data_IF_336672968394
#
_entry.id   IF_336672968394
#
_cell.length_a   1.000
_cell.length_b   1.000
_cell.length_c   1.000
_cell.angle_alpha   90.00
_cell.angle_beta   90.00
_cell.angle_gamma   90.00
#
_symmetry.space_group_name_H-M   'P 1'
#
loop_
_entity.id
_entity.type
_entity.pdbx_description
1 polymer ?
#
# COMPACT_ATOMS: atom_id res chain seq x y z
N UNK A 1 10.23 -17.59 7.03
CA UNK A 1 10.76 -16.36 6.85
C UNK A 1 10.90 -14.99 7.15
N UNK A 2 11.05 -13.76 7.33
CA UNK A 2 10.93 -13.05 8.89
C UNK A 2 10.84 -11.95 8.05
N UNK A 3 8.96 -10.92 8.53
CA UNK A 3 8.78 -10.14 7.89
C UNK A 3 9.08 -9.40 9.04
N UNK A 4 10.08 -8.00 8.76
CA UNK A 4 10.43 -6.91 9.61
C UNK A 4 9.38 -6.08 9.80
N UNK A 5 9.49 -5.27 11.28
CA UNK A 5 8.21 -4.46 11.36
C UNK A 5 9.45 -3.32 12.07
N UNK A 6 10.02 -2.30 10.97
CA UNK A 6 10.44 -1.05 11.10
C UNK A 6 9.65 0.04 11.77
N UNK A 7 9.74 0.66 12.88
CA UNK A 7 9.38 2.22 13.16
C UNK A 7 10.29 3.23 12.92
N UNK A 8 10.17 3.90 11.95
CA UNK A 8 11.40 4.80 11.70
C UNK A 8 11.28 6.10 12.18
N UNK A 9 12.08 6.15 12.64
CA UNK A 9 12.21 8.23 13.04
C UNK A 9 13.62 8.80 12.09
N UNK A 10 13.99 8.49 11.22
CA UNK A 10 14.85 9.32 10.31
C UNK A 10 13.98 9.05 8.50
N UNK A 11 14.11 10.83 8.85
CA UNK A 11 13.41 11.14 7.06
C UNK A 11 14.46 10.67 6.25
N UNK A 12 14.19 10.28 4.94
CA UNK A 12 14.69 10.40 3.40
C UNK A 12 13.56 11.70 2.91
N UNK A 13 14.65 12.64 2.94
CA UNK A 13 14.03 13.71 2.06
C UNK A 13 14.85 14.13 0.78
N UNK A 14 13.37 14.30 -0.62
CA UNK A 14 13.58 14.65 -1.50
C UNK A 14 12.32 15.64 -1.69
N UNK A 15 12.37 16.83 -1.04
CA UNK A 15 11.40 17.42 -1.82
C UNK A 15 10.79 18.36 -3.16
N UNK A 16 9.80 17.76 -3.52
CA UNK A 16 9.29 18.64 -4.85
C UNK A 16 8.93 19.59 -4.64
N UNK A 17 8.42 20.67 -4.13
CA UNK A 17 7.38 21.86 -4.09
C UNK A 17 6.56 22.54 -5.55
N UNK A 18 5.29 22.16 -5.53
CA UNK A 18 4.56 23.45 -6.51
C UNK A 18 3.58 23.10 -5.96
N UNK A 19 3.11 24.51 -5.40
CA UNK A 19 1.81 24.94 -4.91
C UNK A 19 0.87 25.20 -6.12
N UNK A 20 -0.59 25.15 -6.29
CA UNK A 20 -1.64 26.20 -6.18
C UNK A 20 -2.95 25.88 -6.22
N UNK A 21 -3.37 26.80 -5.26
CA UNK A 21 -5.12 26.69 -4.79
C UNK A 21 -5.78 26.99 -6.10
N UNK A 22 -6.77 26.59 -6.36
CA UNK A 22 -8.57 27.27 -6.50
C UNK A 22 -9.07 26.41 -6.96
N UNK A 23 -10.42 26.01 -6.28
CA UNK A 23 -11.55 26.46 -6.61
C UNK A 23 -12.42 24.75 -6.93
N UNK A 24 -13.38 24.13 -6.71
CA UNK A 24 -14.75 23.17 -6.76
C UNK A 24 -15.15 23.14 -7.88
N UNK A 25 -15.17 21.73 -8.89
CA UNK A 25 -15.76 21.27 -10.10
C UNK A 25 -15.35 19.94 -9.88
N UNK A 26 -16.94 19.11 -10.01
CA UNK A 26 -17.27 17.54 -10.21
C UNK A 26 -16.44 17.26 -11.19
N UNK A 27 -15.28 16.70 -11.49
CA UNK A 27 -14.71 15.67 -12.77
C UNK A 27 -14.11 14.74 -12.13
N UNK A 28 -14.70 13.67 -11.64
CA UNK A 28 -13.87 12.30 -11.64
C UNK A 28 -13.01 11.65 -12.85
N UNK A 29 -11.99 12.76 -13.07
CA UNK A 29 -10.66 12.37 -13.47
C UNK A 29 -10.32 10.80 -12.63
N UNK A 30 -9.80 9.84 -13.49
CA UNK A 30 -8.81 9.29 -12.73
C UNK A 30 -7.90 9.34 -11.72
N UNK A 31 -8.62 9.11 -10.38
CA UNK A 31 -8.27 9.50 -8.75
C UNK A 31 -6.87 8.64 -8.76
N UNK A 32 -5.60 9.77 -8.22
CA UNK A 32 -4.46 9.11 -8.20
C UNK A 32 -4.37 7.80 -7.66
N UNK A 33 -3.50 6.69 -7.95
CA UNK A 33 -3.17 5.14 -7.81
C UNK A 33 -3.65 5.17 -6.34
N UNK A 34 -4.37 4.40 -5.60
CA UNK A 34 -4.13 3.56 -4.30
C UNK A 34 -3.09 3.10 -3.97
N UNK A 35 -2.03 2.82 -5.01
CA UNK A 35 -1.13 2.13 -4.39
C UNK A 35 0.29 2.60 -5.84
N UNK A 36 1.21 3.00 -5.55
CA UNK A 36 2.26 3.49 -5.75
C UNK A 36 3.50 2.75 -5.81
N UNK A 37 4.09 2.09 -6.92
CA UNK A 37 5.30 1.41 -7.07
C UNK A 37 6.32 1.68 -7.67
N UNK A 38 7.46 2.05 -6.53
CA UNK A 38 8.85 2.92 -7.02
C UNK A 38 9.76 2.01 -6.95
N UNK A 39 10.71 1.67 -8.17
CA UNK A 39 12.26 0.62 -7.76
C UNK A 39 13.03 2.07 -7.22
N UNK A 40 13.45 1.69 -6.66
CA UNK A 40 14.55 2.65 -5.77
C UNK A 40 16.13 2.94 -6.53
N UNK A 41 16.67 3.58 -6.40
CA UNK A 41 18.11 3.76 -6.96
C UNK A 41 19.51 3.73 -5.85
N UNK A 42 20.89 3.17 -6.89
CA UNK A 42 21.60 3.91 -5.98
C UNK A 42 21.98 2.51 -5.53
N UNK A 43 22.44 2.53 -4.37
CA UNK A 43 22.64 1.68 -3.27
C UNK A 43 21.12 0.35 -2.86
N UNK A 44 20.49 0.90 -3.25
CA UNK A 44 18.91 0.21 -2.85
C UNK A 44 18.24 -0.14 -4.75
N UNK A 45 18.89 -0.33 -5.58
CA UNK A 45 18.40 -0.70 -6.46
C UNK A 45 17.68 -1.99 -6.91
N UNK A 46 17.71 -2.64 -6.24
CA UNK A 46 17.37 -4.06 -6.32
C UNK A 46 15.91 -4.02 -4.60
N UNK A 47 15.42 -2.82 -4.43
CA UNK A 47 14.73 -2.69 -3.69
C UNK A 47 13.07 -2.00 -3.91
N UNK A 48 12.25 -2.67 -4.05
CA UNK A 48 10.90 -2.36 -4.36
C UNK A 48 10.09 -1.87 -2.97
N UNK A 49 9.58 -0.35 -3.31
CA UNK A 49 8.49 -0.07 -2.41
C UNK A 49 7.12 0.39 -2.55
N UNK A 50 6.33 -0.31 -2.04
CA UNK A 50 4.81 -0.02 -2.45
C UNK A 50 4.62 0.92 -1.23
N UNK A 51 4.40 1.61 -1.72
CA UNK A 51 3.50 2.95 -1.02
C UNK A 51 2.03 2.98 -1.33
N UNK A 52 1.60 3.02 -0.15
CA UNK A 52 -0.23 3.22 0.23
C UNK A 52 -0.06 4.63 0.09
N UNK A 53 -1.35 5.29 -0.74
CA UNK A 53 -1.97 6.41 -0.56
C UNK A 53 -3.08 6.58 -0.93
N UNK A 54 -4.19 6.41 -0.34
CA UNK A 54 -5.20 6.40 0.28
C UNK A 54 -5.64 7.32 1.53
N UNK A 55 -5.52 9.15 1.10
CA UNK A 55 -5.40 9.54 2.78
C UNK A 55 -7.05 9.57 3.45
N UNK A 56 -7.99 9.74 2.52
CA UNK A 56 -8.80 10.10 2.51
C UNK A 56 -10.10 8.92 3.43
N UNK A 57 -9.49 7.78 2.86
CA UNK A 57 -9.88 6.72 3.74
C UNK A 57 -8.81 5.88 4.71
N UNK A 58 -7.57 7.00 4.97
CA UNK A 58 -6.71 5.87 5.70
C UNK A 58 -6.04 4.82 5.83
N UNK A 59 -6.03 4.76 4.23
CA UNK A 59 -5.27 3.33 3.94
C UNK A 59 -6.29 2.21 4.03
N UNK A 60 -7.58 2.51 4.14
CA UNK A 60 -8.69 1.42 4.66
C UNK A 60 -8.24 0.78 3.63
N UNK A 61 -8.29 -1.05 3.40
CA UNK A 61 -8.20 -2.13 2.34
C UNK A 61 -9.70 -2.09 2.18
N UNK A 62 -10.07 -1.49 0.73
CA UNK A 62 -10.88 -1.29 0.43
C UNK A 62 -11.01 -2.67 -1.11
N UNK A 63 -12.11 -2.37 -2.18
CA UNK A 63 -12.08 -3.21 -3.23
C UNK A 63 -10.56 -2.97 -3.92
N UNK A 64 -10.62 -1.77 -4.19
CA UNK A 64 -9.22 -1.34 -5.55
C UNK A 64 -7.97 -1.16 -4.93
N UNK A 65 -7.40 -0.78 -3.59
CA UNK A 65 -6.67 -1.08 -2.96
C UNK A 65 -5.92 -2.80 -3.06
N UNK A 66 -7.08 -3.08 -2.75
CA UNK A 66 -6.68 -5.09 -2.72
C UNK A 66 -5.88 -5.51 -3.79
N UNK A 67 -7.08 -5.40 -4.80
CA UNK A 67 -6.42 -5.71 -6.23
C UNK A 67 -5.50 -5.16 -6.46
N UNK A 68 -4.96 -3.46 -6.61
CA UNK A 68 -3.53 -3.20 -7.05
C UNK A 68 -2.50 -4.09 -5.75
N UNK A 69 -2.83 -4.09 -5.43
CA UNK A 69 -1.95 -4.82 -3.88
C UNK A 69 -1.53 -6.82 -3.99
N UNK A 70 -2.71 -7.20 -4.93
CA UNK A 70 -2.88 -8.44 -5.05
C UNK A 70 -2.14 -8.60 -6.38
N UNK A 71 -2.35 -8.19 -7.54
CA UNK A 71 -1.39 -7.98 -8.88
C UNK A 71 -0.10 -7.59 -8.79
N UNK A 72 0.17 -6.67 -7.45
CA UNK A 72 1.92 -6.41 -7.22
C UNK A 72 2.56 -7.18 -6.79
N UNK A 73 1.67 -8.00 -5.64
CA UNK A 73 2.64 -8.95 -4.95
C UNK A 73 2.79 -10.13 -5.77
N UNK A 74 1.49 -10.23 -7.17
CA UNK A 74 1.74 -11.86 -8.03
C UNK A 74 3.04 -11.29 -8.67
N UNK A 75 3.06 -9.83 -9.34
CA UNK A 75 4.62 -9.62 -10.26
C UNK A 75 5.99 -9.62 -9.88
N UNK A 76 5.87 -9.43 -8.23
CA UNK A 76 6.45 -9.36 -7.44
C UNK A 76 7.61 -10.65 -7.18
N UNK A 77 6.60 -11.86 -6.87
CA UNK A 77 6.81 -13.12 -6.64
C UNK A 77 7.70 -13.85 -7.95
N UNK A 78 7.62 -13.06 -8.94
CA UNK A 78 8.01 -14.33 -10.06
C UNK A 78 9.11 -13.04 -10.37
N UNK A 79 9.72 -11.60 -10.11
CA UNK A 79 10.54 -11.02 -10.54
C UNK A 79 11.71 -11.09 -9.99
N UNK A 80 13.06 -11.91 -10.84
CA UNK A 80 14.48 -12.27 -10.09
C UNK A 80 14.93 -11.28 -9.50
N UNK A 81 14.98 -9.78 -10.27
CA UNK A 81 15.40 -9.04 -10.05
C UNK A 81 15.65 -8.05 -8.36
N UNK A 82 14.24 -8.13 -8.37
CA UNK A 82 14.06 -7.63 -6.82
C UNK A 82 14.62 -7.87 -5.31
N UNK A 83 15.27 -7.72 -4.56
CA UNK A 83 15.99 -8.31 -3.47
C UNK A 83 14.96 -8.54 -2.50
N UNK A 84 14.17 -7.26 -2.10
CA UNK A 84 13.69 -6.67 -1.01
C UNK A 84 12.39 -5.96 -1.13
N UNK A 85 11.36 -6.07 -0.49
CA UNK A 85 10.38 -5.10 -1.03
C UNK A 85 9.54 -4.41 0.62
N UNK A 86 9.89 -2.88 0.33
CA UNK A 86 9.63 -2.20 1.59
C UNK A 86 8.05 -1.86 1.32
N UNK A 87 7.10 -2.06 2.06
CA UNK A 87 5.71 -1.60 1.98
C UNK A 87 5.77 -0.83 2.89
N UNK A 88 5.15 0.61 2.86
CA UNK A 88 5.30 1.98 3.54
C UNK A 88 4.05 2.79 3.15
N UNK A 89 3.94 3.64 4.03
CA UNK A 89 2.45 4.70 3.89
C UNK A 89 2.68 6.10 3.06
N UNK A 90 2.28 6.87 2.50
CA UNK A 90 2.98 8.18 1.98
C UNK A 90 1.68 8.93 2.43
N UNK A 91 0.25 8.65 3.69
CA UNK A 91 0.10 9.49 4.31
C UNK A 91 0.43 9.27 5.99
N UNK A 92 0.98 10.54 6.77
CA UNK A 92 1.54 10.54 7.68
C UNK A 92 0.60 10.50 8.91
N UNK A 93 1.54 9.90 9.66
CA UNK A 93 0.84 8.80 10.81
C UNK A 93 0.22 7.62 10.57
N UNK A 94 -0.23 7.30 9.56
CA UNK A 94 -1.31 6.15 9.14
C UNK A 94 -0.57 5.38 8.31
N UNK A 95 -0.40 3.79 8.91
CA UNK A 95 -0.35 2.85 7.58
C UNK A 95 -0.99 2.36 7.21
N UNK A 96 -2.20 1.74 7.79
CA UNK A 96 -3.43 1.40 7.37
C UNK A 96 -4.49 0.94 8.30
N UNK A 97 -5.60 1.47 7.92
CA UNK A 97 -6.82 1.64 9.32
C UNK A 97 -7.33 0.13 9.44
N UNK A 98 -7.09 -1.16 8.80
CA UNK A 98 -7.59 -2.20 8.19
C UNK A 98 -8.69 -2.01 7.25
N UNK A 99 -9.80 -3.08 7.69
CA UNK A 99 -10.67 -3.35 6.57
C UNK A 99 -11.52 -1.94 6.05
N UNK A 100 -11.61 -1.72 5.21
CA UNK A 100 -12.77 -0.11 4.77
C UNK A 100 -14.26 -0.61 5.23
N UNK A 101 -14.16 -0.21 6.22
CA UNK A 101 -16.01 0.05 7.08
C UNK A 101 -16.81 0.34 6.51
N UNK A 102 -16.91 1.48 5.63
CA UNK A 102 -17.90 1.97 4.67
C UNK A 102 -18.12 0.93 3.24
N UNK A 103 -17.46 0.65 2.98
CA UNK A 103 -17.61 -0.60 1.90
C UNK A 103 -17.84 -1.83 2.25
N UNK A 104 -17.88 -1.92 3.58
CA UNK A 104 -18.43 -2.91 4.48
C UNK A 104 -19.75 -2.83 4.52
N UNK A 105 -20.15 -1.64 4.62
CA UNK A 105 -22.03 -0.91 4.64
C UNK A 105 -22.38 -1.25 3.91
N UNK A 106 -21.80 -1.13 2.77
CA UNK A 106 -22.89 -1.31 1.32
C UNK A 106 -22.66 -2.74 0.23
N UNK A 107 -21.49 -3.77 2.02
CA UNK A 107 -21.53 -4.75 0.49
C UNK A 107 -22.91 -5.75 1.27
N UNK A 108 -23.18 -6.57 0.29
CA UNK A 108 -24.12 -7.66 0.32
C UNK A 108 -23.39 -8.81 1.83
N UNK A 109 -24.21 -9.33 2.25
CA UNK A 109 -24.25 -10.14 3.39
C UNK A 109 -23.58 -11.48 2.81
N UNK A 110 -23.67 -11.73 1.89
CA UNK A 110 -22.95 -12.85 0.50
C UNK A 110 -21.44 -12.88 0.41
N UNK A 111 -21.46 -11.32 -0.08
CA UNK A 111 -19.96 -10.94 -0.18
C UNK A 111 -18.71 -10.51 0.58
N UNK A 112 -19.53 -10.58 1.69
CA UNK A 112 -18.65 -10.46 3.21
C UNK A 112 -17.60 -11.91 3.05
N UNK A 113 -17.75 -12.58 3.31
CA UNK A 113 -16.95 -13.51 3.46
C UNK A 113 -15.93 -13.52 2.27
N UNK A 114 -16.26 -13.89 1.08
CA UNK A 114 -15.38 -13.50 0.04
C UNK A 114 -14.46 -12.31 0.48
N UNK A 115 -14.86 -11.39 0.59
CA UNK A 115 -14.26 -10.03 1.22
C UNK A 115 -12.69 -10.42 1.69
N UNK A 116 -13.32 -11.02 3.31
CA UNK A 116 -12.55 -11.18 4.35
C UNK A 116 -11.12 -12.67 3.72
N UNK A 117 -11.95 -13.14 3.16
CA UNK A 117 -11.17 -13.94 2.78
C UNK A 117 -10.03 -13.83 1.49
N UNK A 118 -10.46 -13.00 0.33
CA UNK A 118 -9.04 -12.23 -0.60
C UNK A 118 -8.31 -11.16 0.55
N UNK A 119 -9.01 -10.76 1.67
CA UNK A 119 -7.66 -9.99 2.39
C UNK A 119 -6.51 -10.78 3.14
N UNK A 120 -6.90 -11.99 3.57
CA UNK A 120 -6.32 -13.13 3.96
C UNK A 120 -5.37 -14.02 3.47
N UNK A 121 -5.91 -13.94 1.82
CA UNK A 121 -5.17 -14.58 1.04
C UNK A 121 -3.97 -14.11 0.25
N UNK A 122 -4.13 -12.40 -0.07
CA UNK A 122 -3.20 -11.82 -0.04
C UNK A 122 -1.98 -11.30 0.82
N UNK A 123 -2.67 -11.09 2.08
CA UNK A 123 -1.59 -11.04 3.24
C UNK A 123 -0.78 -12.08 3.19
N UNK A 124 -1.64 -13.83 2.97
CA UNK A 124 -1.02 -15.23 3.07
C UNK A 124 0.43 -15.12 1.75
N UNK A 125 -0.24 -14.26 0.46
CA UNK A 125 1.23 -14.16 -0.39
C UNK A 125 2.21 -13.39 -0.11
N UNK A 126 1.87 -12.13 0.51
CA UNK A 126 2.63 -11.17 0.95
C UNK A 126 3.44 -12.18 2.09
N UNK A 127 3.50 -13.19 2.71
CA UNK A 127 4.21 -13.92 3.52
C UNK A 127 5.26 -15.02 3.17
N UNK A 128 3.83 -15.45 2.12
CA UNK A 128 4.64 -16.52 0.92
C UNK A 128 6.15 -16.13 0.00
N UNK A 129 6.33 -14.61 0.17
CA UNK A 129 6.93 -14.01 -1.05
C UNK A 129 8.20 -14.40 -0.46
N UNK A 130 8.95 -14.75 -1.77
CA UNK A 130 10.70 -15.80 -1.75
C UNK A 130 11.88 -14.69 -1.18
N UNK A 131 11.41 -13.11 -1.44
CA UNK A 131 12.21 -11.94 -0.93
C UNK A 131 11.83 -11.32 -0.02
N UNK A 132 12.59 -10.82 1.42
CA UNK A 132 12.48 -10.32 2.52
C UNK A 132 11.51 -8.74 2.14
N UNK A 133 10.42 -9.12 3.01
CA UNK A 133 9.31 -8.04 3.04
C UNK A 133 9.44 -7.44 4.18
N UNK A 134 9.33 -5.90 4.28
CA UNK A 134 9.58 -4.87 5.61
C UNK A 134 8.50 -4.11 5.31
N UNK A 135 8.29 -3.69 6.63
CA UNK A 135 6.65 -2.85 6.63
C UNK A 135 7.46 -1.76 7.55
N UNK A 136 7.65 -0.58 7.32
CA UNK A 136 7.73 0.62 7.60
C UNK A 136 6.55 1.38 8.25
N UNK A 137 6.55 1.04 9.47
CA UNK A 137 4.92 1.57 10.25
C UNK A 137 5.70 3.66 10.80
N UNK A 138 4.86 4.54 10.21
CA UNK A 138 4.87 5.52 10.52
C UNK A 138 3.94 5.90 11.12
N UNK A 139 3.76 6.28 12.53
CA UNK A 139 2.12 6.68 13.23
C UNK A 139 2.15 5.69 14.51
N UNK A 140 1.12 6.18 15.38
CA UNK A 140 0.63 5.10 16.41
C UNK A 140 -0.22 4.03 15.97
N UNK A 141 0.20 2.57 16.56
CA UNK A 141 -0.75 1.44 15.95
C UNK A 141 -1.93 1.61 16.73
#
# INVERSE_FOLDING_TARGET
MQTYIFSSHRRYLSTNKNNNTTEDNTEIGPSAPELQLNNLTGDHQHVVEIALNRPERRNALGKQLLAQLDATIDSLSIDKTVRCVLIRSLVPNVFCAGADLKERLDMPQEEVGPFVSKIKEIFSKIFGLPIPTIAALDGEL
#
